data_IF_029420897140
#
_entry.id   IF_029420897140
#
_cell.length_a   1.000
_cell.length_b   1.000
_cell.length_c   1.000
_cell.angle_alpha   90.00
_cell.angle_beta   90.00
_cell.angle_gamma   90.00
#
_symmetry.space_group_name_H-M   'P 1'
#
loop_
_entity.id
_entity.type
_entity.pdbx_description
1 polymer ?
#
# COMPACT_ATOMS: atom_id res chain seq x y z
N UNK A 1 5.11 -11.51 -36.85
CA UNK A 1 5.81 -10.91 -36.67
C UNK A 1 6.39 -11.44 -34.74
N UNK A 2 5.23 -11.56 -33.92
CA UNK A 2 5.19 -11.79 -32.00
C UNK A 2 5.47 -12.89 -32.80
N UNK A 3 4.88 -13.91 -32.95
CA UNK A 3 4.92 -15.10 -33.36
C UNK A 3 6.47 -16.06 -34.06
N UNK A 4 6.70 -15.05 -35.05
CA UNK A 4 8.23 -15.75 -35.40
C UNK A 4 9.52 -15.60 -34.57
N UNK A 5 9.06 -14.31 -33.85
CA UNK A 5 10.32 -14.21 -32.70
C UNK A 5 10.19 -14.90 -31.55
N UNK A 6 9.57 -15.49 -31.53
CA UNK A 6 9.39 -16.68 -30.23
C UNK A 6 10.37 -17.74 -30.26
N UNK A 7 10.20 -18.51 -31.71
CA UNK A 7 11.08 -19.18 -31.96
C UNK A 7 12.51 -18.97 -31.82
N UNK A 8 13.02 -17.78 -31.77
CA UNK A 8 14.45 -17.24 -31.88
C UNK A 8 14.74 -16.88 -30.26
N UNK A 9 13.78 -17.15 -29.28
CA UNK A 9 14.02 -16.68 -27.56
C UNK A 9 15.14 -17.35 -27.23
N UNK A 10 15.67 -18.63 -26.79
CA UNK A 10 16.68 -19.25 -26.34
C UNK A 10 18.13 -19.50 -26.87
N UNK A 11 17.84 -19.05 -28.21
CA UNK A 11 19.03 -18.57 -29.39
C UNK A 11 19.37 -17.02 -28.29
N UNK A 12 18.35 -15.98 -28.54
CA UNK A 12 19.23 -14.75 -27.85
C UNK A 12 19.36 -14.82 -26.55
N UNK A 13 18.30 -15.16 -25.63
CA UNK A 13 18.82 -15.67 -24.45
C UNK A 13 19.96 -16.03 -24.19
N UNK A 14 20.39 -16.99 -24.91
CA UNK A 14 21.83 -18.00 -24.62
C UNK A 14 22.75 -16.50 -25.28
N UNK A 15 22.60 -16.12 -26.28
CA UNK A 15 23.72 -14.75 -26.94
C UNK A 15 23.65 -13.81 -25.71
N UNK A 16 22.62 -13.30 -24.74
CA UNK A 16 23.17 -12.36 -23.81
C UNK A 16 23.31 -12.42 -22.76
N UNK A 17 23.38 -13.92 -22.57
CA UNK A 17 24.24 -14.60 -21.58
C UNK A 17 25.69 -14.51 -21.61
N UNK A 18 26.05 -14.51 -22.94
CA UNK A 18 27.71 -14.56 -23.22
C UNK A 18 27.81 -13.21 -23.04
N UNK A 19 27.38 -12.61 -23.45
CA UNK A 19 27.86 -10.94 -23.62
C UNK A 19 27.59 -10.53 -21.79
N UNK A 20 27.19 -10.77 -21.15
CA UNK A 20 26.54 -10.69 -19.80
C UNK A 20 28.08 -11.48 -19.35
N UNK A 21 28.52 -12.56 -19.62
CA UNK A 21 29.68 -13.23 -18.50
C UNK A 21 30.86 -12.58 -19.24
N UNK A 22 30.69 -12.03 -21.00
CA UNK A 22 32.13 -11.32 -21.38
C UNK A 22 32.06 -9.50 -20.69
N UNK A 23 31.31 -9.06 -19.64
CA UNK A 23 31.41 -7.92 -19.04
C UNK A 23 30.22 -6.91 -19.80
N UNK A 24 29.14 -7.34 -20.51
CA UNK A 24 28.41 -6.59 -21.20
C UNK A 24 27.21 -6.06 -19.57
N UNK A 25 27.12 -4.97 -18.97
CA UNK A 25 26.43 -4.60 -18.30
C UNK A 25 25.07 -4.36 -18.36
N UNK A 26 24.71 -4.16 -20.03
CA UNK A 26 23.53 -4.27 -20.16
C UNK A 26 22.67 -5.18 -20.32
N UNK A 27 23.18 -6.92 -20.82
CA UNK A 27 22.94 -7.70 -21.36
C UNK A 27 22.99 -8.30 -19.80
N UNK A 28 24.12 -8.11 -19.03
CA UNK A 28 23.80 -8.58 -17.57
C UNK A 28 22.72 -7.98 -16.89
N UNK A 29 22.41 -6.78 -16.66
CA UNK A 29 21.48 -6.29 -16.11
C UNK A 29 19.73 -6.71 -16.34
N UNK A 30 19.54 -7.15 -17.86
CA UNK A 30 18.72 -7.72 -18.06
C UNK A 30 18.60 -8.92 -17.76
N UNK A 31 19.12 -9.60 -17.70
CA UNK A 31 19.13 -10.94 -17.73
C UNK A 31 18.65 -11.07 -16.03
N UNK A 32 19.66 -10.34 -15.04
CA UNK A 32 19.39 -9.91 -13.87
C UNK A 32 17.94 -9.57 -13.09
N UNK A 33 17.51 -8.39 -14.00
CA UNK A 33 15.97 -8.04 -13.72
C UNK A 33 14.85 -8.95 -14.24
N UNK A 34 15.37 -10.28 -14.83
CA UNK A 34 14.01 -10.89 -15.30
C UNK A 34 14.08 -12.52 -13.91
N UNK A 35 14.92 -12.81 -13.36
CA UNK A 35 15.19 -13.51 -12.56
C UNK A 35 15.48 -12.93 -11.55
N UNK A 36 15.56 -12.04 -10.90
CA UNK A 36 15.77 -11.55 -9.15
C UNK A 36 14.10 -10.95 -9.02
N UNK A 37 13.52 -11.12 -7.77
CA UNK A 37 12.19 -10.46 -7.27
C UNK A 37 12.52 -9.26 -7.69
N UNK A 38 11.76 -7.99 -7.67
CA UNK A 38 12.05 -6.59 -7.50
C UNK A 38 12.37 -6.42 -6.21
N UNK A 39 13.26 -5.74 -6.00
CA UNK A 39 13.50 -5.49 -4.43
C UNK A 39 12.73 -3.55 -4.12
N UNK A 40 11.60 -4.99 -3.38
CA UNK A 40 10.79 -3.76 -2.53
C UNK A 40 11.38 -2.70 -1.30
N UNK A 41 10.81 -1.65 -1.22
CA UNK A 41 11.58 -0.93 -0.40
C UNK A 41 10.20 -2.08 1.06
N UNK A 42 10.65 -2.85 1.76
CA UNK A 42 9.62 -3.42 2.51
C UNK A 42 10.35 -2.58 4.29
N UNK A 43 8.86 -2.30 4.67
CA UNK A 43 8.80 -1.41 6.08
C UNK A 43 8.73 -2.59 6.58
N UNK A 44 9.73 -2.81 7.87
CA UNK A 44 9.64 -3.78 8.72
C UNK A 44 8.22 -3.70 9.72
N UNK A 45 7.50 -4.80 10.30
CA UNK A 45 6.37 -4.37 11.05
C UNK A 45 7.02 -3.57 12.46
N UNK A 46 6.20 -2.51 12.65
CA UNK A 46 6.28 -1.35 13.75
C UNK A 46 4.98 -2.00 14.60
N UNK A 47 5.60 -2.45 15.83
CA UNK A 47 4.34 -2.29 17.05
C UNK A 47 4.25 -0.77 17.60
N UNK A 48 2.79 -0.55 17.26
CA UNK A 48 2.24 0.87 17.55
C UNK A 48 0.92 0.38 18.89
N UNK A 49 1.39 1.21 19.81
CA UNK A 49 0.59 0.82 20.58
C UNK A 49 -0.58 2.55 20.79
N UNK A 50 -1.86 2.22 19.95
CA UNK A 50 -2.98 3.17 19.85
C UNK A 50 -3.87 2.97 21.47
N UNK A 51 -3.99 4.49 21.90
CA UNK A 51 -4.43 4.73 23.15
C UNK A 51 -6.23 4.09 22.81
N UNK A 52 -6.28 2.87 23.79
CA UNK A 52 -7.79 2.22 24.06
C UNK A 52 -8.54 3.60 24.42
N UNK A 53 -9.72 3.25 23.79
CA UNK A 53 -11.07 4.40 24.02
C UNK A 53 -10.80 5.81 23.76
N UNK A 54 -9.85 6.07 23.10
CA UNK A 54 -9.62 7.42 22.74
C UNK A 54 -9.94 8.19 21.33
N UNK A 55 -10.34 9.29 21.46
CA UNK A 55 -10.94 9.59 20.44
C UNK A 55 -9.81 9.61 18.90
N UNK A 56 -10.50 9.68 17.57
CA UNK A 56 -10.24 9.29 16.32
C UNK A 56 -8.75 10.45 16.26
N UNK A 57 -9.11 11.22 16.30
CA UNK A 57 -8.10 12.73 16.26
C UNK A 57 -6.94 12.51 17.07
N UNK A 58 -7.09 11.91 18.53
CA UNK A 58 -5.96 11.59 19.61
C UNK A 58 -5.10 10.11 19.21
N UNK A 59 -5.67 9.14 18.67
CA UNK A 59 -5.14 8.08 17.75
C UNK A 59 -4.43 8.78 16.63
N UNK A 60 -4.96 9.28 15.56
CA UNK A 60 -4.36 10.40 14.87
C UNK A 60 -2.70 10.97 14.95
N UNK A 61 -2.87 11.95 16.58
CA UNK A 61 -1.75 12.47 17.11
C UNK A 61 -0.57 11.53 17.13
N UNK A 62 -1.29 10.40 18.32
CA UNK A 62 -0.32 9.10 18.27
C UNK A 62 0.40 8.41 17.56
N UNK A 63 -0.35 8.46 15.77
CA UNK A 63 0.30 7.65 14.70
C UNK A 63 1.26 8.92 14.10
N UNK A 64 1.32 10.34 14.22
CA UNK A 64 1.97 11.05 13.34
C UNK A 64 3.54 11.22 14.38
N UNK A 65 3.13 10.85 16.04
CA UNK A 65 4.35 11.15 16.80
C UNK A 65 5.38 10.15 17.26
N UNK A 66 4.47 8.51 16.46
CA UNK A 66 5.54 7.71 16.72
C UNK A 66 6.35 7.58 14.81
N UNK A 67 5.79 8.32 14.13
CA UNK A 67 6.68 8.33 12.57
C UNK A 67 7.57 9.28 13.43
N UNK A 68 7.18 10.65 13.67
CA UNK A 68 8.08 11.79 14.24
C UNK A 68 9.22 11.31 15.22
N UNK A 69 9.13 10.78 16.13
CA UNK A 69 9.78 9.96 16.87
C UNK A 69 11.08 8.56 16.36
N UNK A 70 10.29 7.87 15.03
CA UNK A 70 11.17 6.86 14.33
C UNK A 70 10.93 5.97 14.76
N UNK A 71 9.93 6.05 15.40
CA UNK A 71 9.53 4.10 16.09
C UNK A 71 7.94 3.90 15.03
N UNK A 72 8.03 4.52 13.91
CA UNK A 72 6.99 4.23 12.68
C UNK A 72 7.57 4.76 11.54
N UNK A 73 7.80 4.04 10.65
CA UNK A 73 8.54 4.21 9.41
C UNK A 73 6.92 5.18 8.55
N UNK A 74 7.49 6.70 7.38
CA UNK A 74 6.27 7.41 6.99
C UNK A 74 5.45 6.91 6.06
N UNK A 75 5.69 5.53 5.57
CA UNK A 75 4.79 5.18 4.65
C UNK A 75 3.66 4.26 5.69
N UNK A 76 4.08 3.45 6.80
CA UNK A 76 3.52 2.78 7.53
C UNK A 76 2.16 3.87 8.52
N UNK A 77 3.04 5.19 8.96
CA UNK A 77 2.41 6.23 9.14
C UNK A 77 0.94 6.74 8.58
N UNK A 78 1.19 6.88 7.25
CA UNK A 78 0.33 7.51 6.34
C UNK A 78 -0.68 6.55 5.85
N UNK A 79 -0.44 5.36 5.99
CA UNK A 79 -1.42 3.92 5.72
C UNK A 79 -2.10 3.98 6.89
N UNK A 80 -2.00 3.82 8.07
CA UNK A 80 -2.36 4.25 9.45
C UNK A 80 -3.82 5.23 9.71
N UNK A 81 -2.61 6.45 9.17
CA UNK A 81 -3.94 7.76 8.78
C UNK A 81 -4.66 7.70 7.85
N UNK A 82 -4.56 7.47 6.73
CA UNK A 82 -5.27 6.76 5.65
C UNK A 82 -6.50 5.96 6.34
N UNK A 83 -6.26 4.88 6.87
CA UNK A 83 -7.25 3.71 7.23
C UNK A 83 -8.49 4.52 8.34
N UNK A 84 -7.07 5.08 9.41
CA UNK A 84 -8.12 5.83 10.59
C UNK A 84 -9.17 7.07 9.83
N UNK A 85 -8.63 7.34 8.25
CA UNK A 85 -9.77 8.61 8.33
C UNK A 85 -10.82 7.98 7.31
N UNK A 86 -11.05 6.69 6.88
CA UNK A 86 -11.93 5.85 6.37
C UNK A 86 -13.21 5.38 7.32
N UNK A 87 -12.31 5.19 9.09
CA UNK A 87 -12.98 4.70 9.61
C UNK A 87 -13.59 5.60 10.49
N UNK A 88 -13.23 7.02 10.27
CA UNK A 88 -14.03 8.38 10.51
C UNK A 88 -15.33 8.45 9.74
N UNK A 89 -15.27 8.14 8.54
CA UNK A 89 -16.16 8.69 7.36
C UNK A 89 -17.31 7.32 7.73
N UNK A 90 -17.02 6.06 7.96
CA UNK A 90 -18.08 5.11 8.18
C UNK A 90 -19.14 5.76 9.53
N UNK A 91 -18.04 6.07 10.52
CA UNK A 91 -18.90 5.87 11.98
C UNK A 91 -19.89 7.28 11.48
N UNK A 92 -19.05 8.41 10.81
CA UNK A 92 -20.19 9.32 10.37
C UNK A 92 -21.58 9.37 9.20
N UNK A 93 -21.02 8.09 8.28
CA UNK A 93 -22.06 7.59 7.95
C UNK A 93 -23.62 7.15 8.96
N UNK A 94 -23.12 6.19 9.83
CA UNK A 94 -24.02 5.47 10.68
C UNK A 94 -24.48 6.70 11.52
N UNK A 95 -24.11 7.39 12.21
CA UNK A 95 -24.53 8.48 12.90
C UNK A 95 -25.44 9.08 12.18
N UNK A 96 -25.27 9.60 10.89
CA UNK A 96 -26.22 10.27 10.30
C UNK A 96 -27.00 9.51 9.72
N UNK A 97 -27.23 8.29 9.43
CA UNK A 97 -28.47 7.52 8.98
C UNK A 97 -29.30 7.22 10.59
N UNK A 98 -28.70 7.43 11.23
CA UNK A 98 -29.44 7.07 12.75
C UNK A 98 -30.21 8.26 12.75
N UNK A 99 -29.44 9.33 12.61
CA UNK A 99 -30.24 10.67 12.66
C UNK A 99 -31.52 11.15 11.74
N UNK A 100 -30.88 10.87 10.82
CA UNK A 100 -32.11 10.59 9.77
C UNK A 100 -33.30 9.94 9.96
N UNK A 101 -32.89 8.63 10.08
CA UNK A 101 -34.33 7.37 10.55
C UNK A 101 -34.87 8.01 12.01
N UNK A 102 -34.21 8.74 13.02
CA UNK A 102 -35.27 9.61 14.06
C UNK A 102 -36.09 11.14 13.67
N UNK A 103 -35.65 11.44 12.43
CA UNK A 103 -36.30 12.61 11.65
C UNK A 103 -37.55 12.11 10.89
N UNK A 104 -37.14 11.41 10.15
CA UNK A 104 -38.24 10.48 9.39
C UNK A 104 -39.48 9.87 10.17
N UNK A 105 -39.17 9.22 11.61
CA UNK A 105 -39.97 8.44 12.62
C UNK A 105 -40.70 10.05 13.31
N UNK A 106 -40.11 11.36 13.08
CA UNK A 106 -40.89 12.43 13.91
C UNK A 106 -41.40 12.93 12.81
N UNK A 107 -41.19 12.91 11.47
CA UNK A 107 -42.19 13.87 10.72
C UNK A 107 -43.52 12.99 9.91
N UNK A 108 -43.54 11.68 10.46
CA UNK A 108 -44.29 10.65 9.59
C UNK A 108 -44.32 10.19 7.99
N UNK A 109 -42.90 10.39 8.11
CA UNK A 109 -42.66 9.99 6.39
C UNK A 109 -41.78 9.00 6.70
N UNK A 110 -42.62 7.95 6.70
CA UNK A 110 -41.93 5.95 7.01
C UNK A 110 -41.58 6.18 5.27
N UNK A 111 -40.53 5.69 5.34
CA UNK A 111 -39.87 4.94 3.71
C UNK A 111 -41.11 4.32 2.99
#
# INVERSE_FOLDING_TARGET
>A
MRAEIAGHLPAIIAKQVELAKAGDAQAARLLLERVLPPVKATEQPAIISLPDGQSLAEQGRAILSAAGSGSLAPGQAAQLLSGLGALAKLIETDELAVRIAALEAKNGNQP
#
